data_IF_019185979447
#
_entry.id   IF_019185979447
#
_cell.length_a   1.000
_cell.length_b   1.000
_cell.length_c   1.000
_cell.angle_alpha   90.00
_cell.angle_beta   90.00
_cell.angle_gamma   90.00
#
_symmetry.space_group_name_H-M   'P 1'
#
loop_
_entity.id
_entity.type
_entity.pdbx_description
1 polymer ?
#
# COMPACT_ATOMS: atom_id res chain seq x y z
N UNK A 1 -2.80 -7.27 23.19
CA UNK A 1 -3.70 -6.24 24.15
C UNK A 1 -3.55 -4.83 24.92
N UNK A 2 -2.43 -4.53 24.28
CA UNK A 2 -1.91 -3.13 24.63
C UNK A 2 -2.00 -1.97 23.91
N UNK A 3 -1.56 -2.76 22.27
CA UNK A 3 -1.75 -1.94 21.62
C UNK A 3 -2.95 -1.17 21.44
N UNK A 4 -4.02 -1.46 21.28
CA UNK A 4 -4.96 -0.85 21.10
C UNK A 4 -5.46 0.18 22.08
N UNK A 5 -4.69 0.18 23.50
CA UNK A 5 -5.07 0.96 24.56
C UNK A 5 -3.95 1.81 24.12
N UNK A 6 -3.04 1.73 23.48
CA UNK A 6 -1.57 3.08 23.46
C UNK A 6 -1.87 3.11 21.81
N UNK A 7 -1.10 2.48 21.13
CA UNK A 7 -0.08 2.60 19.74
C UNK A 7 -1.58 2.37 18.67
N UNK A 8 -2.37 2.32 18.94
CA UNK A 8 -3.39 2.59 17.91
C UNK A 8 -4.47 3.88 18.57
N UNK A 9 -4.60 4.21 19.44
CA UNK A 9 -5.03 5.67 19.66
C UNK A 9 -4.84 6.54 18.78
N UNK A 10 -3.83 7.33 18.14
CA UNK A 10 -3.47 7.93 16.75
C UNK A 10 -4.08 7.76 15.66
N UNK A 11 -4.05 6.47 15.60
CA UNK A 11 -4.27 6.19 14.16
C UNK A 11 -6.22 6.06 14.43
N UNK A 12 -6.73 5.06 15.51
CA UNK A 12 -8.28 5.65 15.20
C UNK A 12 -8.54 7.41 15.05
N UNK A 13 -7.36 8.23 16.25
CA UNK A 13 -8.06 9.42 15.97
C UNK A 13 -7.63 10.43 14.40
N UNK A 14 -6.80 9.54 13.68
CA UNK A 14 -6.63 9.90 12.33
C UNK A 14 -7.55 9.62 11.61
N UNK A 15 -8.23 8.23 11.75
CA UNK A 15 -9.51 7.78 10.71
C UNK A 15 -10.89 8.90 11.42
N UNK A 16 -11.31 8.82 12.47
CA UNK A 16 -12.24 9.70 12.76
C UNK A 16 -11.89 11.13 12.54
N UNK A 17 -10.66 11.55 12.01
CA UNK A 17 -10.43 13.05 11.44
C UNK A 17 -10.45 12.66 10.06
N UNK A 18 -11.04 11.53 9.69
CA UNK A 18 -11.29 11.08 7.81
C UNK A 18 -9.96 11.15 7.08
N UNK A 19 -8.97 10.61 7.81
CA UNK A 19 -7.50 10.38 7.24
C UNK A 19 -7.84 9.76 5.75
N UNK A 20 -7.34 10.06 4.83
CA UNK A 20 -7.51 9.03 3.49
C UNK A 20 -6.83 7.75 2.86
N UNK A 21 -5.46 7.77 3.48
CA UNK A 21 -4.56 7.00 3.60
C UNK A 21 -3.99 6.45 4.45
N UNK A 22 -3.57 5.14 4.91
CA UNK A 22 -2.71 4.40 6.05
C UNK A 22 -1.75 3.92 5.28
N UNK A 23 -0.36 4.26 5.67
CA UNK A 23 0.85 3.64 5.11
C UNK A 23 1.48 2.64 6.39
N UNK A 24 1.18 1.07 5.71
CA UNK A 24 1.85 0.07 6.29
C UNK A 24 3.45 -0.16 6.38
N UNK A 25 3.83 0.09 7.25
CA UNK A 25 5.70 -0.06 7.71
C UNK A 25 6.50 -1.61 7.45
N UNK A 26 7.51 -2.38 7.60
CA UNK A 26 7.71 -3.66 7.44
C UNK A 26 7.79 -4.02 8.79
N UNK A 27 7.73 -3.55 9.75
CA UNK A 27 8.02 -4.57 11.16
C UNK A 27 6.80 -5.84 11.49
N UNK A 28 7.62 -6.54 11.83
CA UNK A 28 6.83 -7.81 11.96
C UNK A 28 6.23 -7.92 13.47
N UNK A 29 5.36 -7.45 13.82
CA UNK A 29 4.44 -7.53 15.25
C UNK A 29 3.84 -9.03 15.51
N UNK A 30 4.95 -10.28 15.97
CA UNK A 30 5.02 -11.02 16.13
C UNK A 30 3.66 -12.32 17.23
N UNK A 31 3.42 -11.18 17.82
CA UNK A 31 1.85 -11.27 18.50
C UNK A 31 0.55 -11.10 17.73
N UNK A 32 0.68 -10.62 16.52
CA UNK A 32 -0.17 -10.56 15.57
C UNK A 32 0.10 -11.37 14.21
N UNK A 33 1.25 -11.44 13.83
CA UNK A 33 1.31 -12.06 12.59
C UNK A 33 3.05 -11.86 12.21
N UNK A 34 3.80 -13.02 11.92
CA UNK A 34 5.08 -13.11 11.89
C UNK A 34 5.67 -12.06 10.70
N UNK A 35 4.83 -12.00 9.84
CA UNK A 35 4.89 -11.39 8.66
C UNK A 35 5.04 -9.47 8.32
N UNK A 36 5.92 -9.35 7.73
CA UNK A 36 5.33 -7.70 8.18
C UNK A 36 4.48 -7.04 8.13
N UNK A 37 3.98 -6.01 8.50
CA UNK A 37 2.64 -5.73 8.76
C UNK A 37 2.26 -5.18 7.40
N UNK A 38 3.13 -4.71 6.53
CA UNK A 38 3.13 -4.38 5.07
C UNK A 38 2.62 -5.71 4.13
N UNK A 39 2.77 -6.85 4.61
CA UNK A 39 2.79 -7.83 3.63
C UNK A 39 1.76 -9.37 4.53
N UNK A 40 1.12 -8.22 5.95
CA UNK A 40 0.40 -9.38 6.70
C UNK A 40 -1.18 -8.95 6.59
N UNK A 41 -1.94 -9.52 5.94
CA UNK A 41 -3.42 -9.81 6.04
C UNK A 41 -4.33 -10.06 6.92
N UNK A 42 -3.51 -10.43 8.18
CA UNK A 42 -4.22 -10.02 9.72
C UNK A 42 -4.28 -8.22 9.83
N UNK A 43 -3.12 -7.95 9.95
CA UNK A 43 -2.97 -6.26 10.08
C UNK A 43 -3.85 -5.46 8.94
N UNK A 44 -4.34 -5.94 7.67
CA UNK A 44 -5.19 -5.32 7.15
C UNK A 44 -6.74 -5.79 7.44
N UNK A 45 -6.90 -6.88 7.99
CA UNK A 45 -7.98 -7.25 8.24
C UNK A 45 -8.63 -6.42 9.77
N UNK A 46 -7.46 -5.83 10.46
CA UNK A 46 -7.31 -5.16 11.91
C UNK A 46 -7.94 -4.00 11.21
N UNK A 47 -7.41 -3.24 9.90
CA UNK A 47 -7.84 -1.88 9.47
C UNK A 47 -8.33 -1.98 9.00
N UNK A 48 -9.51 -2.74 7.96
CA UNK A 48 -10.56 -2.93 7.31
C UNK A 48 -11.73 -3.28 8.35
N UNK A 49 -11.72 -3.86 9.49
CA UNK A 49 -12.67 -4.91 9.66
C UNK A 49 -12.80 -4.11 11.18
N UNK A 50 -12.31 -4.37 12.06
CA UNK A 50 -11.75 -3.79 13.16
C UNK A 50 -11.96 -2.43 13.59
N UNK A 51 -10.95 -1.44 12.69
CA UNK A 51 -11.74 0.23 12.95
C UNK A 51 -12.04 0.77 11.58
N UNK A 52 -12.64 -0.07 10.26
CA UNK A 52 -13.63 0.60 9.83
C UNK A 52 -13.15 0.82 8.19
N UNK A 53 -11.63 1.32 8.57
CA UNK A 53 -11.26 1.74 7.53
C UNK A 53 -11.28 1.71 5.71
N UNK A 54 -11.64 2.90 4.90
CA UNK A 54 -12.44 2.56 3.64
C UNK A 54 -11.31 3.16 2.93
N UNK A 55 -10.19 4.13 3.18
CA UNK A 55 -9.71 4.67 2.42
C UNK A 55 -8.20 3.98 1.98
N UNK A 56 -7.45 4.63 1.32
CA UNK A 56 -6.25 3.63 0.78
C UNK A 56 -5.58 3.15 1.53
N UNK A 57 -5.21 2.37 1.28
CA UNK A 57 -3.67 1.57 1.94
C UNK A 57 -2.17 1.48 1.18
N UNK A 58 -1.30 2.13 1.69
CA UNK A 58 -0.31 1.56 1.19
C UNK A 58 0.46 1.03 1.50
N UNK A 59 1.84 0.85 1.04
CA UNK A 59 2.78 0.00 2.00
C UNK A 59 4.25 1.58 2.07
N UNK A 60 5.14 1.68 2.71
CA UNK A 60 6.34 2.27 2.81
C UNK A 60 6.85 1.72 2.37
N UNK A 61 8.35 2.33 1.59
CA UNK A 61 9.09 1.31 0.30
C UNK A 61 9.31 0.40 0.72
N UNK A 62 9.23 -0.73 -0.35
CA UNK A 62 9.44 -2.12 -0.71
C UNK A 62 10.98 -2.34 -0.60
N UNK A 63 11.62 -1.30 -1.11
CA UNK A 63 13.45 -1.31 -0.97
C UNK A 63 13.66 -1.71 0.41
N UNK A 64 13.17 -0.90 1.28
CA UNK A 64 13.28 -1.89 2.44
C UNK A 64 13.54 -2.86 2.94
N UNK A 65 12.37 -3.73 2.41
CA UNK A 65 12.35 -5.07 2.63
C UNK A 65 14.10 -6.11 2.01
N UNK A 66 13.98 -5.60 0.87
CA UNK A 66 14.82 -6.07 -0.14
C UNK A 66 16.17 -5.68 0.91
N UNK A 67 16.26 -4.30 1.05
CA UNK A 67 17.68 -3.95 2.09
C UNK A 67 18.05 -4.89 3.68
N UNK A 68 16.18 -5.83 3.73
CA UNK A 68 16.94 -6.50 5.41
C UNK A 68 17.56 -7.59 5.70
N UNK A 69 17.79 -8.37 4.23
CA UNK A 69 19.21 -9.09 3.78
C UNK A 69 18.55 -10.34 4.20
N UNK A 70 16.83 -10.64 4.16
CA UNK A 70 16.09 -11.67 4.30
C UNK A 70 16.03 -12.21 2.84
N UNK A 71 16.29 -13.32 2.66
CA UNK A 71 16.39 -14.01 1.26
C UNK A 71 15.41 -13.89 0.61
N UNK A 72 14.04 -14.48 0.86
CA UNK A 72 12.27 -14.28 1.05
C UNK A 72 12.23 -12.58 0.46
N UNK A 73 12.80 -11.55 0.58
CA UNK A 73 12.42 -10.27 0.36
C UNK A 73 13.29 -9.98 -0.86
N UNK A 74 14.46 -10.56 -1.25
CA UNK A 74 14.61 -9.91 -2.15
C UNK A 74 14.20 -9.58 -3.79
N UNK A 75 13.12 -10.15 -3.84
CA UNK A 75 12.93 -10.04 -5.44
C UNK A 75 11.65 -8.98 -5.37
N UNK A 76 11.26 -7.38 -5.49
CA UNK A 76 10.46 -6.43 -5.55
C UNK A 76 9.06 -7.12 -6.39
N UNK A 77 9.12 -7.72 -7.20
CA UNK A 77 7.97 -7.96 -7.97
C UNK A 77 6.80 -9.33 -6.97
N UNK A 78 7.93 -9.86 -6.15
CA UNK A 78 7.10 -10.80 -5.23
C UNK A 78 6.68 -9.89 -4.03
N UNK A 79 7.68 -9.14 -3.86
CA UNK A 79 6.84 -8.54 -2.82
C UNK A 79 6.00 -7.09 -2.74
N UNK A 80 5.73 -6.75 -4.01
CA UNK A 80 4.57 -6.24 -4.71
C UNK A 80 3.44 -7.11 -5.18
N UNK A 81 3.34 -8.05 -5.45
CA UNK A 81 2.46 -9.18 -5.54
C UNK A 81 1.78 -9.12 -4.03
N UNK A 82 2.59 -9.64 -3.43
CA UNK A 82 2.28 -10.05 -1.39
C UNK A 82 1.50 -9.11 -1.27
N UNK A 83 2.00 -7.65 -1.02
CA UNK A 83 1.36 -6.46 -0.23
C UNK A 83 0.22 -5.97 -1.09
N UNK A 84 -0.40 -6.55 -2.59
CA UNK A 84 -1.63 -6.54 -3.06
C UNK A 84 -2.49 -7.58 -2.45
N UNK A 85 -2.06 -8.85 -2.42
CA UNK A 85 -2.63 -9.92 -1.67
C UNK A 85 -2.96 -9.60 -0.07
N UNK A 86 -1.74 -9.01 0.69
CA UNK A 86 -2.32 -8.85 2.10
C UNK A 86 -3.13 -7.68 2.12
N UNK A 87 -3.82 -6.49 1.08
CA UNK A 87 -4.64 -5.86 1.06
C UNK A 87 -3.80 -4.25 1.32
N UNK A 88 -3.26 -4.23 0.70
CA UNK A 88 -2.56 -3.23 0.05
C UNK A 88 -3.40 -2.41 -1.32
N UNK A 89 -3.49 -1.02 -1.40
CA UNK A 89 -4.40 -0.61 -3.00
C UNK A 89 -2.94 -0.04 -3.63
N UNK A 90 -1.66 0.56 -2.80
CA UNK A 90 -1.07 1.52 -3.47
C UNK A 90 0.12 0.38 -2.85
N UNK A 91 1.28 0.39 -3.77
CA UNK A 91 2.75 0.04 -3.29
C UNK A 91 3.59 0.82 -3.75
N UNK A 92 4.76 1.15 -2.69
CA UNK A 92 5.45 2.42 -2.72
C UNK A 92 6.99 1.37 -3.30
N UNK A 93 7.68 2.31 -4.25
CA UNK A 93 9.02 1.71 -4.42
C UNK A 93 10.09 2.88 -4.54
N UNK A 94 11.24 2.84 -3.92
CA UNK A 94 11.62 4.26 -4.04
C UNK A 94 13.29 3.38 -3.97
N UNK A 95 14.31 2.78 -3.45
CA UNK A 95 15.50 2.73 -3.09
C UNK A 95 15.83 1.13 -3.70
N UNK A 96 16.49 0.93 -4.74
CA UNK A 96 16.43 -0.29 -5.68
C UNK A 96 15.91 0.53 -6.49
N UNK A 97 15.00 1.37 -6.90
CA UNK A 97 13.98 1.44 -8.18
C UNK A 97 14.77 1.82 -9.59
N UNK A 98 14.25 1.96 -10.57
CA UNK A 98 14.51 1.98 -12.15
C UNK A 98 13.87 2.59 -12.82
N UNK A 99 14.11 3.18 -13.82
CA UNK A 99 13.18 3.57 -15.21
C UNK A 99 11.84 1.94 -15.63
N UNK A 100 12.60 1.22 -15.18
CA UNK A 100 12.39 -0.63 -15.54
C UNK A 100 11.44 -1.22 -14.71
N UNK A 101 11.58 -0.69 -13.07
CA UNK A 101 10.89 -1.39 -11.99
C UNK A 101 9.47 -1.53 -12.12
N UNK A 102 8.87 -0.15 -12.28
CA UNK A 102 7.65 0.39 -12.67
C UNK A 102 6.46 -1.36 -13.34
N UNK A 103 7.33 -1.29 -14.38
CA UNK A 103 6.60 -2.11 -15.43
C UNK A 103 7.29 -3.56 -15.05
N UNK A 104 8.24 -3.97 -14.80
CA UNK A 104 8.54 -5.29 -14.13
C UNK A 104 7.52 -5.82 -13.01
N UNK A 105 7.20 -4.53 -12.60
CA UNK A 105 6.37 -5.15 -11.09
C UNK A 105 5.23 -5.30 -11.90
N UNK A 106 4.15 -4.22 -12.93
CA UNK A 106 3.57 -4.52 -13.32
C UNK A 106 2.84 -5.62 -14.10
N UNK A 107 3.82 -6.01 -14.72
CA UNK A 107 3.60 -7.61 -15.53
C UNK A 107 3.96 -8.51 -14.73
N UNK A 108 4.48 -8.54 -13.59
CA UNK A 108 4.33 -9.25 -12.26
C UNK A 108 3.01 -9.62 -11.75
N UNK A 109 2.23 -8.55 -11.66
CA UNK A 109 0.92 -8.46 -10.71
C UNK A 109 0.11 -9.03 -12.12
N UNK A 110 0.33 -8.64 -13.51
CA UNK A 110 -0.57 -9.18 -14.39
C UNK A 110 -0.30 -10.53 -14.69
N UNK A 111 0.67 -11.17 -14.12
CA UNK A 111 0.69 -12.75 -14.03
C UNK A 111 0.32 -13.14 -13.34
N UNK A 112 0.69 -12.82 -11.96
CA UNK A 112 0.08 -13.42 -10.74
C UNK A 112 -1.44 -13.44 -10.82
N UNK A 113 -2.53 -12.06 -11.72
CA UNK A 113 -4.11 -12.28 -11.72
C UNK A 113 -4.02 -13.52 -12.79
N UNK A 114 -3.16 -13.91 -13.64
CA UNK A 114 -3.47 -14.46 -15.09
C UNK A 114 -3.17 -16.23 -14.29
N UNK A 115 -2.12 -16.07 -13.56
CA UNK A 115 -1.97 -17.33 -12.82
C UNK A 115 -2.67 -17.55 -11.51
N UNK A 116 -3.87 -17.10 -11.47
CA UNK A 116 -4.68 -16.72 -10.33
C UNK A 116 -4.10 -16.86 -8.50
N UNK A 117 -2.72 -16.48 -8.63
CA UNK A 117 -2.35 -16.29 -7.30
C UNK A 117 -2.48 -14.67 -6.93
N UNK A 118 -3.06 -13.89 -7.63
CA UNK A 118 -3.85 -12.63 -7.12
C UNK A 118 -4.94 -12.21 -7.81
N UNK A 119 -6.36 -12.84 -6.66
CA UNK A 119 -7.31 -13.13 -7.19
C UNK A 119 -7.63 -11.29 -8.05
N UNK A 120 -8.29 -11.19 -9.03
CA UNK A 120 -8.54 -9.96 -9.74
C UNK A 120 -9.61 -9.12 -8.97
N UNK A 121 -10.79 -9.84 -8.56
CA UNK A 121 -11.32 -8.85 -7.69
C UNK A 121 -10.81 -8.14 -6.56
N UNK A 122 -9.39 -8.29 -6.09
CA UNK A 122 -8.17 -7.90 -5.25
C UNK A 122 -7.93 -6.45 -5.95
N UNK A 123 -7.39 -6.31 -7.13
CA UNK A 123 -6.69 -5.69 -8.18
C UNK A 123 -8.19 -4.84 -8.29
N UNK A 124 -8.87 -4.74 -8.75
CA UNK A 124 -10.60 -4.13 -8.47
C UNK A 124 -10.87 -3.55 -7.75
N UNK A 125 -10.63 -3.71 -6.82
CA UNK A 125 -10.58 -3.39 -5.12
C UNK A 125 -9.73 -2.12 -5.14
N UNK A 126 -8.46 -2.57 -5.11
CA UNK A 126 -7.64 -1.46 -4.74
C UNK A 126 -7.67 -0.28 -5.95
N UNK A 127 -7.91 -0.36 -7.30
CA UNK A 127 -7.78 0.43 -7.69
C UNK A 127 -9.05 1.12 -7.84
N UNK A 128 -10.39 0.68 -6.99
CA UNK A 128 -11.36 1.63 -7.02
C UNK A 128 -11.01 2.71 -5.83
N UNK A 129 -10.49 2.28 -4.93
CA UNK A 129 -9.96 2.23 -3.79
C UNK A 129 -9.39 4.44 -3.93
N UNK A 130 -8.24 3.52 -5.12
CA UNK A 130 -6.93 4.38 -5.44
C UNK A 130 -7.98 5.72 -6.17
N UNK A 131 -9.01 5.33 -7.45
CA UNK A 131 -9.40 6.20 -8.14
C UNK A 131 -10.20 7.28 -7.42
N UNK A 132 -11.02 6.38 -6.52
CA UNK A 132 -11.90 7.26 -5.39
C UNK A 132 -11.04 8.53 -4.76
N UNK A 133 -10.20 7.80 -4.23
CA UNK A 133 -9.31 9.10 -3.53
C UNK A 133 -8.81 10.07 -4.90
N UNK A 134 -8.18 9.88 -6.08
CA UNK A 134 -7.55 11.16 -6.70
C UNK A 134 -8.85 11.96 -7.10
N UNK A 135 -10.28 11.03 -7.52
CA UNK A 135 -11.61 11.96 -7.68
C UNK A 135 -11.11 13.05 -6.71
N UNK A 136 -11.48 12.54 -5.73
CA UNK A 136 -11.53 13.54 -4.19
C UNK A 136 -10.93 14.49 -4.50
N UNK A 137 -9.48 14.02 -4.66
CA UNK A 137 -8.34 15.14 -4.43
C UNK A 137 -8.21 16.21 -5.72
N UNK A 138 -8.78 15.50 -6.83
CA UNK A 138 -9.06 16.17 -7.66
C UNK A 138 -10.29 17.40 -8.18
N UNK A 139 -11.28 17.22 -6.92
CA UNK A 139 -11.92 18.27 -6.38
C UNK A 139 -12.69 18.33 -7.65
N UNK A 140 -13.48 17.13 -8.50
CA UNK A 140 -14.16 16.94 -9.47
C UNK A 140 -13.08 17.55 -11.04
N UNK A 141 -12.40 17.11 -10.90
CA UNK A 141 -11.44 18.00 -11.55
C UNK A 141 -10.65 19.92 -11.45
N UNK A 142 -11.26 19.77 -10.25
CA UNK A 142 -10.45 21.35 -9.93
C UNK A 142 -8.95 21.00 -9.53
N UNK A 143 -9.07 19.80 -9.20
CA UNK A 143 -7.47 19.83 -8.28
C UNK A 143 -6.26 19.57 -9.54
N UNK A 144 -6.04 19.49 -10.29
CA UNK A 144 -5.31 19.10 -11.36
C UNK A 144 -5.23 20.06 -12.21
N UNK A 145 -5.08 21.37 -11.80
CA UNK A 145 -4.97 22.68 -12.73
C UNK A 145 -3.07 22.83 -12.65
N UNK A 146 -2.90 22.37 -13.77
CA UNK A 146 -0.89 22.47 -13.64
C UNK A 146 -0.67 23.61 -13.22
N UNK A 147 0.22 23.37 -12.45
CA UNK A 147 1.00 24.92 -11.93
C UNK A 147 1.43 25.87 -13.25
N UNK A 148 1.10 27.25 -13.12
CA UNK A 148 0.85 27.73 -14.43
C UNK A 148 2.71 28.24 -14.44
N UNK A 149 3.41 28.46 -12.97
CA UNK A 149 4.32 28.91 -12.92
C UNK A 149 5.77 27.52 -12.90
N UNK A 150 5.11 26.10 -12.34
CA UNK A 150 5.74 24.92 -12.97
C UNK A 150 6.50 24.62 -14.11
N UNK A 151 7.91 25.59 -14.37
CA UNK A 151 8.46 25.18 -15.92
C UNK A 151 9.40 24.19 -15.14
N UNK A 152 9.33 23.11 -16.26
CA UNK A 152 10.39 21.95 -15.50
C UNK A 152 11.70 23.16 -15.62
N UNK A 153 12.10 22.52 -14.52
CA UNK A 153 13.41 22.99 -14.58
C UNK A 153 15.13 22.22 -15.63
N UNK A 154 15.23 22.72 -16.61
CA UNK A 154 16.24 22.38 -17.61
C UNK A 154 17.49 21.19 -17.24
#
# INVERSE_FOLDING_TARGET
ADWQASDAVPFVAGLEADAPLVMFGHLAFTAVDSAPASLSAEWHRVLREDLGFTGVAVTDDLGMLQASGIPEYRDPVANSVAALAAGNDLVLGVMFSDASTADKITDGIVAAVEAGTLPAARLDEAATRVMTLRLQLAGAGRGMVPCADCTAAD
#
